data_IF_307926390424
#
_entry.id   IF_307926390424
#
_cell.length_a   1.000
_cell.length_b   1.000
_cell.length_c   1.000
_cell.angle_alpha   90.00
_cell.angle_beta   90.00
_cell.angle_gamma   90.00
#
_symmetry.space_group_name_H-M   'P 1'
#
loop_
_entity.id
_entity.type
_entity.pdbx_description
1 polymer ?
#
# COMPACT_ATOMS: atom_id res chain seq x y z
N UNK A 1 50.18 15.94 -33.21
CA UNK A 1 49.81 14.67 -32.92
C UNK A 1 49.91 15.24 -31.32
N UNK A 2 48.97 15.75 -31.22
CA UNK A 2 49.13 16.51 -29.57
C UNK A 2 48.35 17.38 -28.44
N UNK A 3 47.12 16.97 -29.48
CA UNK A 3 45.54 17.99 -29.29
C UNK A 3 44.48 17.43 -29.20
N UNK A 4 43.94 16.11 -29.28
CA UNK A 4 42.68 15.36 -28.97
C UNK A 4 42.59 14.82 -27.86
N UNK A 5 43.21 15.12 -26.53
CA UNK A 5 43.00 14.76 -25.24
C UNK A 5 42.75 15.63 -23.96
N UNK A 6 41.62 16.83 -24.30
CA UNK A 6 41.34 17.57 -23.70
C UNK A 6 39.47 18.10 -23.88
N UNK A 7 39.09 17.05 -22.77
CA UNK A 7 37.50 17.61 -22.94
C UNK A 7 36.59 16.20 -22.71
N UNK A 8 37.06 15.77 -21.10
CA UNK A 8 36.00 15.46 -20.72
C UNK A 8 35.73 15.68 -19.07
N UNK A 9 34.97 16.68 -19.69
CA UNK A 9 33.95 17.49 -18.47
C UNK A 9 33.60 16.40 -17.60
N UNK A 10 33.24 16.90 -16.16
CA UNK A 10 32.83 16.39 -14.65
C UNK A 10 31.26 15.76 -15.37
N UNK A 11 30.98 14.55 -14.97
CA UNK A 11 29.53 13.94 -14.74
C UNK A 11 28.89 14.74 -14.60
N UNK A 12 27.44 15.33 -15.47
CA UNK A 12 26.69 15.98 -15.43
C UNK A 12 25.40 14.93 -14.51
N UNK A 13 24.87 15.46 -13.58
CA UNK A 13 23.77 15.58 -12.82
C UNK A 13 23.13 14.39 -13.27
N UNK A 14 22.52 13.42 -13.06
CA UNK A 14 21.27 12.13 -13.17
C UNK A 14 20.25 13.26 -11.98
N UNK A 15 19.93 14.25 -12.74
CA UNK A 15 18.35 14.60 -11.69
C UNK A 15 17.60 14.32 -13.29
N UNK A 16 17.10 13.55 -13.75
CA UNK A 16 15.44 14.20 -14.06
C UNK A 16 14.38 13.84 -13.53
N UNK A 17 14.09 15.58 -13.03
CA UNK A 17 13.23 15.98 -13.00
C UNK A 17 11.67 15.04 -13.12
N UNK A 18 10.99 14.64 -12.56
CA UNK A 18 9.72 14.60 -13.00
C UNK A 18 9.23 15.39 -13.66
N UNK A 19 9.24 15.25 -14.99
CA UNK A 19 7.98 16.63 -15.65
C UNK A 19 6.82 16.36 -15.06
N UNK A 20 6.70 17.74 -14.60
CA UNK A 20 4.80 17.45 -14.00
C UNK A 20 4.13 16.78 -15.31
N UNK A 21 3.08 15.40 -15.32
CA UNK A 21 2.65 15.00 -16.38
C UNK A 21 1.47 16.02 -16.47
N UNK A 22 1.29 16.59 -18.04
CA UNK A 22 0.48 17.08 -18.57
C UNK A 22 -0.91 16.64 -17.36
N UNK A 23 -1.91 17.69 -17.05
CA UNK A 23 -2.68 17.81 -16.02
C UNK A 23 -3.80 17.16 -17.31
N UNK A 24 -4.58 16.28 -17.01
CA UNK A 24 -6.07 15.44 -17.66
C UNK A 24 -6.95 16.38 -17.87
N UNK A 25 -6.65 16.12 -19.64
CA UNK A 25 -7.58 17.46 -19.41
C UNK A 25 -9.51 17.03 -19.27
N UNK A 26 -9.50 15.84 -18.69
CA UNK A 26 -10.75 15.49 -17.67
C UNK A 26 -10.70 14.25 -16.68
N UNK A 27 -9.95 15.67 -15.22
CA UNK A 27 -9.58 14.33 -14.32
C UNK A 27 -11.16 13.62 -13.75
N UNK A 28 -12.49 14.17 -13.56
CA UNK A 28 -13.60 13.71 -13.52
C UNK A 28 -14.08 12.60 -14.11
N UNK A 29 -13.92 12.45 -15.73
CA UNK A 29 -13.94 11.23 -16.74
C UNK A 29 -12.90 10.40 -16.82
N UNK A 30 -11.62 10.56 -15.97
CA UNK A 30 -10.51 9.42 -15.97
C UNK A 30 -11.08 9.18 -14.33
N UNK A 31 -11.35 9.71 -13.37
CA UNK A 31 -11.71 9.22 -11.94
C UNK A 31 -13.08 8.32 -12.20
N UNK A 32 -14.33 8.87 -12.89
CA UNK A 32 -15.42 8.05 -13.23
C UNK A 32 -15.11 6.52 -13.86
N UNK A 33 -14.60 6.31 -14.43
CA UNK A 33 -13.46 5.45 -15.72
C UNK A 33 -13.10 4.76 -15.04
N UNK A 34 -12.03 5.04 -14.01
CA UNK A 34 -10.89 4.18 -12.84
C UNK A 34 -12.39 3.60 -11.78
N UNK A 35 -12.96 4.26 -11.07
CA UNK A 35 -13.99 3.98 -10.03
C UNK A 35 -15.03 2.84 -11.20
N UNK A 36 -15.32 2.37 -12.10
CA UNK A 36 -16.15 1.53 -12.62
C UNK A 36 -15.08 0.55 -12.93
N UNK A 37 -14.00 0.01 -13.31
CA UNK A 37 -12.98 -0.57 -13.28
C UNK A 37 -12.88 -1.08 -11.98
N UNK A 38 -12.74 -0.59 -11.07
CA UNK A 38 -12.92 -0.70 -9.29
C UNK A 38 -14.21 -1.82 -8.87
N UNK A 39 -15.30 -0.99 -9.44
CA UNK A 39 -16.56 -1.32 -9.25
C UNK A 39 -16.68 -3.15 -9.49
N UNK A 40 -16.11 -3.27 -10.37
CA UNK A 40 -16.48 -4.92 -10.44
C UNK A 40 -15.87 -5.88 -9.35
N UNK A 41 -15.00 -4.91 -8.72
CA UNK A 41 -14.55 -6.02 -7.62
C UNK A 41 -15.22 -5.60 -6.06
N UNK A 42 -16.45 -4.82 -6.21
CA UNK A 42 -17.06 -4.69 -4.87
C UNK A 42 -16.96 -5.15 -3.93
N UNK A 43 -17.02 -6.55 -3.86
CA UNK A 43 -17.26 -7.53 -2.87
C UNK A 43 -16.26 -7.50 -2.51
N UNK A 44 -14.68 -7.66 -3.09
CA UNK A 44 -13.65 -7.88 -2.58
C UNK A 44 -12.79 -6.74 -2.19
N UNK A 45 -13.65 -5.58 -2.00
CA UNK A 45 -12.92 -4.14 -1.19
C UNK A 45 -14.32 -4.35 -0.50
N UNK A 46 -15.51 -5.06 -0.55
CA UNK A 46 -16.08 -5.31 1.07
C UNK A 46 -15.14 -5.71 2.12
N UNK A 47 -14.90 -6.75 1.35
CA UNK A 47 -14.30 -7.90 2.51
C UNK A 47 -12.98 -6.95 3.11
N UNK A 48 -11.79 -6.60 2.24
CA UNK A 48 -11.28 -5.83 2.68
C UNK A 48 -11.37 -5.02 3.85
N UNK A 49 -12.63 -4.62 3.56
CA UNK A 49 -12.66 -2.90 4.82
C UNK A 49 -13.23 -3.84 5.73
N UNK A 50 -13.61 -4.70 6.11
CA UNK A 50 -14.26 -5.90 7.14
C UNK A 50 -12.83 -6.12 7.67
N UNK A 51 -11.59 -6.43 7.15
CA UNK A 51 -10.85 -7.10 7.99
C UNK A 51 -9.89 -5.83 7.93
N UNK A 52 -9.88 -4.99 7.42
CA UNK A 52 -9.13 -3.66 7.99
C UNK A 52 -9.91 -3.18 9.36
N UNK A 53 -11.36 -2.94 9.48
CA UNK A 53 -11.73 -2.54 10.71
C UNK A 53 -11.66 -4.18 11.89
N UNK A 54 -11.57 -5.21 11.67
CA UNK A 54 -10.97 -5.85 12.49
C UNK A 54 -9.46 -5.77 13.25
N UNK A 55 -9.06 -5.80 12.12
CA UNK A 55 -7.40 -5.66 12.49
C UNK A 55 -7.04 -4.41 12.93
N UNK A 56 -7.42 -3.19 13.11
CA UNK A 56 -7.73 -2.04 13.53
C UNK A 56 -8.42 -2.07 14.65
N UNK A 57 -9.51 -2.54 15.38
CA UNK A 57 -9.78 -3.25 16.27
C UNK A 57 -8.90 -3.95 17.39
N UNK A 58 -8.17 -4.76 16.67
CA UNK A 58 -7.57 -5.65 17.50
C UNK A 58 -5.97 -4.38 18.06
N UNK A 59 -5.40 -4.21 16.82
CA UNK A 59 -4.16 -3.00 17.33
C UNK A 59 -4.39 -2.15 18.48
N UNK A 60 -5.80 -1.59 18.14
CA UNK A 60 -6.05 -0.54 18.92
C UNK A 60 -6.20 -0.96 20.56
N UNK A 61 -7.15 -2.30 20.29
CA UNK A 61 -7.12 -3.13 22.00
C UNK A 61 -5.53 -3.96 22.57
N UNK A 62 -5.02 -3.96 21.84
CA UNK A 62 -3.46 -4.40 22.28
C UNK A 62 -3.12 -3.40 23.30
N UNK A 63 -2.33 -2.29 22.93
CA UNK A 63 -2.01 -1.19 23.78
C UNK A 63 -2.62 -1.40 25.52
N UNK A 64 -4.23 -0.91 25.12
CA UNK A 64 -4.96 -0.77 26.88
C UNK A 64 -4.63 -2.18 27.22
N UNK A 65 -5.33 -3.40 26.81
CA UNK A 65 -5.27 -4.30 27.68
C UNK A 65 -2.95 -4.45 28.02
N UNK A 66 -2.22 -4.55 27.17
CA UNK A 66 -0.68 -4.48 27.90
C UNK A 66 -0.42 -3.10 29.11
N UNK A 67 -1.23 -2.09 28.84
CA UNK A 67 -1.58 -1.04 30.13
C UNK A 67 -1.69 -2.18 31.22
N UNK A 68 -2.62 -2.84 31.44
CA UNK A 68 -3.35 -3.80 32.57
C UNK A 68 -2.35 -4.69 33.30
N UNK A 69 -1.24 -5.36 32.04
CA UNK A 69 0.12 -6.19 32.68
C UNK A 69 1.09 -4.89 33.43
N UNK A 70 0.84 -4.24 32.57
CA UNK A 70 2.25 -2.70 33.48
C UNK A 70 1.62 -2.68 34.84
N UNK A 71 0.45 -1.87 35.05
CA UNK A 71 0.04 -1.89 35.87
C UNK A 71 0.02 -3.17 37.39
N UNK A 72 -0.70 -4.30 36.38
CA UNK A 72 -0.27 -5.51 37.74
C UNK A 72 1.31 -5.96 38.43
N UNK A 73 2.23 -5.44 37.28
CA UNK A 73 3.67 -5.03 37.82
C UNK A 73 3.91 -4.40 38.62
N UNK A 74 3.53 -3.23 38.40
CA UNK A 74 3.98 -1.80 39.30
C UNK A 74 3.39 -2.07 41.13
N UNK A 75 1.76 -2.82 40.37
CA UNK A 75 1.29 -3.18 42.30
C UNK A 75 1.71 -4.70 42.94
N UNK A 76 2.17 -5.34 41.66
CA UNK A 76 2.86 -6.44 42.30
C UNK A 76 4.45 -5.97 43.42
N UNK A 77 5.33 -5.14 42.42
CA UNK A 77 6.49 -4.47 42.43
C UNK A 77 6.57 -3.94 44.20
N UNK A 78 5.21 -3.29 44.01
CA UNK A 78 5.05 -2.21 45.27
C UNK A 78 4.62 -3.07 46.87
N UNK A 79 4.06 -3.83 46.31
CA UNK A 79 3.76 -5.07 47.52
C UNK A 79 4.82 -6.11 48.31
N UNK A 80 6.03 -6.16 47.11
CA UNK A 80 6.89 -7.06 47.07
C UNK A 80 7.72 -6.06 48.16
N UNK A 81 7.81 -4.77 47.65
CA UNK A 81 8.92 -3.88 48.59
C UNK A 81 8.50 -3.51 50.09
N UNK A 82 6.39 -3.32 49.90
CA UNK A 82 5.92 -3.29 51.50
C UNK A 82 6.03 -4.64 52.20
N UNK A 83 6.87 -5.79 51.86
CA UNK A 83 6.93 -7.08 52.03
C UNK A 83 5.51 -7.57 52.27
N UNK A 84 3.69 -7.43 52.13
CA UNK A 84 3.01 -7.98 52.37
C UNK A 84 2.10 -8.71 50.65
N UNK A 85 3.25 -8.65 49.83
CA UNK A 85 2.88 -10.27 48.85
C UNK A 85 4.08 -10.48 47.59
N UNK A 86 3.69 -10.62 46.90
CA UNK A 86 4.97 -11.34 45.80
C UNK A 86 3.96 -10.74 44.42
N UNK A 87 5.03 -10.92 43.12
CA UNK A 87 4.70 -10.42 41.56
C UNK A 87 4.06 -11.80 41.15
N UNK A 88 2.94 -11.58 40.74
CA UNK A 88 1.92 -12.56 39.94
C UNK A 88 2.58 -12.94 38.63
N UNK A 89 4.04 -13.43 38.52
CA UNK A 89 3.98 -13.72 36.93
C UNK A 89 3.23 -14.44 36.16
N UNK A 90 2.65 -15.23 37.00
CA UNK A 90 1.18 -16.19 35.91
C UNK A 90 0.47 -15.27 35.49
N UNK A 91 -0.30 -14.03 35.97
CA UNK A 91 -1.30 -13.15 35.67
C UNK A 91 -0.60 -12.32 34.72
N UNK A 92 0.57 -11.94 34.74
CA UNK A 92 1.32 -10.96 33.93
C UNK A 92 1.51 -12.11 32.54
N UNK A 93 2.06 -13.46 32.54
CA UNK A 93 2.59 -13.60 31.26
C UNK A 93 0.85 -14.10 30.62
N UNK A 94 -0.49 -14.76 31.31
CA UNK A 94 -1.43 -14.74 30.39
C UNK A 94 -1.96 -13.45 30.33
N UNK A 95 -1.74 -12.59 30.61
CA UNK A 95 -2.06 -11.24 29.54
C UNK A 95 -1.19 -10.72 28.75
N UNK A 96 0.03 -11.13 28.99
CA UNK A 96 1.18 -10.96 27.34
C UNK A 96 1.05 -11.78 26.30
N UNK A 97 0.72 -13.20 26.96
CA UNK A 97 -0.14 -14.45 25.84
C UNK A 97 -1.33 -14.02 24.78
N UNK A 98 -2.49 -13.67 25.61
CA UNK A 98 -3.67 -12.84 25.32
C UNK A 98 -3.07 -11.44 24.39
N UNK A 99 -2.38 -10.89 24.54
CA UNK A 99 -2.10 -9.89 23.76
C UNK A 99 -1.37 -9.82 22.61
N UNK A 100 -0.60 -11.03 22.53
CA UNK A 100 0.25 -11.80 21.76
C UNK A 100 -0.85 -12.30 20.52
N UNK A 101 -1.57 -13.07 20.95
CA UNK A 101 -2.43 -13.82 19.74
C UNK A 101 -3.65 -12.21 19.12
N UNK A 102 -4.04 -11.53 19.87
CA UNK A 102 -4.83 -10.45 19.58
C UNK A 102 -3.57 -9.70 18.43
N UNK A 103 -2.28 -9.79 18.81
CA UNK A 103 -1.33 -9.07 17.66
C UNK A 103 -1.50 -9.64 16.63
N UNK A 104 -1.08 -11.03 16.56
CA UNK A 104 -1.37 -12.65 15.62
C UNK A 104 -2.40 -12.36 14.79
N UNK A 105 -3.60 -12.30 15.18
CA UNK A 105 -5.31 -12.14 14.60
C UNK A 105 -5.38 -11.05 13.77
N UNK A 106 -4.32 -9.56 14.20
CA UNK A 106 -4.88 -8.53 13.52
C UNK A 106 -3.44 -8.73 12.26
N UNK A 107 -2.31 -9.38 12.66
CA UNK A 107 -1.49 -9.77 11.27
C UNK A 107 -2.04 -10.19 10.44
N UNK A 108 -2.83 -11.57 10.89
CA UNK A 108 -3.29 -12.43 9.66
C UNK A 108 -4.16 -11.73 9.18
N UNK A 109 -5.21 -10.24 9.55
CA UNK A 109 -6.18 -10.04 8.97
C UNK A 109 -5.39 -8.63 8.24
N UNK A 110 -4.34 -8.05 8.08
CA UNK A 110 -3.56 -7.48 7.67
C UNK A 110 -2.96 -7.67 6.37
N UNK A 111 -2.58 -9.57 6.66
CA UNK A 111 -2.42 -9.83 5.26
C UNK A 111 -3.40 -10.35 4.72
N UNK A 112 -4.25 -11.02 4.96
CA UNK A 112 -5.47 -11.21 3.71
C UNK A 112 -5.71 -9.89 2.96
N UNK A 113 -6.23 -8.74 4.04
CA UNK A 113 -6.54 -7.48 2.81
C UNK A 113 -5.50 -7.00 1.95
N UNK A 114 -3.93 -7.14 2.61
CA UNK A 114 -3.03 -6.78 1.41
C UNK A 114 -3.16 -7.45 0.04
N UNK A 115 -3.56 -9.29 0.77
CA UNK A 115 -3.26 -10.08 -0.43
C UNK A 115 -4.39 -9.74 -1.55
N UNK A 116 -5.61 -9.58 -0.99
CA UNK A 116 -6.59 -9.51 -2.13
C UNK A 116 -6.64 -7.90 -2.61
N UNK A 117 -6.25 -6.97 -1.98
CA UNK A 117 -6.13 -5.78 -2.56
C UNK A 117 -5.06 -5.80 -3.76
N UNK A 118 -3.84 -6.33 -3.41
CA UNK A 118 -2.68 -6.82 -5.04
C UNK A 118 -3.40 -7.26 -5.93
N UNK A 119 -4.26 -8.85 -5.55
CA UNK A 119 -4.76 -9.88 -6.91
C UNK A 119 -6.12 -8.78 -7.18
N UNK A 120 -6.44 -7.64 -6.70
CA UNK A 120 -7.44 -6.85 -7.26
C UNK A 120 -6.67 -5.30 -8.48
N UNK A 121 -5.81 -5.08 -7.60
CA UNK A 121 -5.27 -4.25 -8.60
C UNK A 121 -4.40 -4.96 -9.68
N UNK A 122 -3.85 -6.17 -9.31
CA UNK A 122 -2.82 -6.71 -10.63
C UNK A 122 -4.11 -6.90 -11.92
N UNK A 123 -5.32 -7.18 -11.57
CA UNK A 123 -6.94 -7.74 -12.47
C UNK A 123 -7.17 -6.59 -12.62
N UNK A 124 -6.75 -5.01 -12.31
CA UNK A 124 -7.07 -3.82 -13.17
C UNK A 124 -6.02 -3.09 -13.77
N UNK A 125 -4.75 -3.70 -13.45
CA UNK A 125 -3.70 -3.61 -14.16
C UNK A 125 -3.73 -4.14 -15.44
N UNK A 126 -4.20 -5.66 -15.47
CA UNK A 126 -3.97 -6.27 -17.06
C UNK A 126 -4.89 -6.22 -17.80
N UNK A 127 -6.04 -5.58 -17.00
CA UNK A 127 -7.28 -5.24 -18.05
C UNK A 127 -6.91 -3.85 -18.95
N UNK A 128 -6.50 -2.84 -17.67
CA UNK A 128 -6.19 -1.69 -18.20
C UNK A 128 -4.77 -1.62 -19.84
N UNK A 129 -4.02 -2.89 -19.42
CA UNK A 129 -3.11 -3.08 -20.44
C UNK A 129 -3.28 -3.08 -21.61
N UNK A 130 -4.60 -4.37 -21.36
CA UNK A 130 -5.22 -5.11 -21.96
C UNK A 130 -5.97 -4.51 -23.71
N UNK A 131 -6.57 -3.46 -22.96
CA UNK A 131 -7.21 -2.48 -23.66
C UNK A 131 -6.65 -1.33 -23.99
N UNK A 132 -5.31 -1.08 -23.35
CA UNK A 132 -4.71 -0.12 -23.99
C UNK A 132 -3.91 -0.75 -25.63
N UNK A 133 -3.51 -1.98 -25.62
CA UNK A 133 -3.05 -3.03 -26.33
C UNK A 133 -3.85 -3.02 -27.80
N UNK A 134 -5.07 -3.71 -27.50
CA UNK A 134 -6.35 -3.25 -28.23
C UNK A 134 -6.37 -2.03 -28.98
N UNK A 135 -6.37 -0.91 -28.46
CA UNK A 135 -6.62 0.09 -29.11
C UNK A 135 -5.56 0.47 -30.11
N UNK A 136 -4.21 0.35 -29.20
CA UNK A 136 -3.24 0.56 -30.11
C UNK A 136 -3.38 -0.18 -31.52
N UNK A 137 -3.44 -0.99 -31.52
CA UNK A 137 -3.58 -2.15 -32.49
C UNK A 137 -4.92 -1.93 -33.44
N UNK A 138 -5.52 -0.88 -32.94
CA UNK A 138 -6.41 -0.24 -34.18
C UNK A 138 -6.07 1.24 -34.12
N UNK A 139 -5.05 1.44 -34.36
CA UNK A 139 -5.16 3.07 -34.63
C UNK A 139 -4.01 3.07 -35.77
N UNK A 140 -4.77 3.89 -37.20
CA UNK A 140 -3.68 4.74 -37.90
C UNK A 140 -2.14 4.38 -37.63
N UNK A 141 -1.35 3.89 -38.84
CA UNK A 141 0.35 4.36 -38.83
C UNK A 141 0.72 5.42 -38.90
N UNK A 142 -0.01 6.62 -39.18
CA UNK A 142 0.24 7.83 -39.17
C UNK A 142 0.67 7.96 -37.96
N UNK A 143 -0.23 7.67 -37.03
CA UNK A 143 0.06 7.90 -35.00
C UNK A 143 1.75 7.33 -34.81
N UNK A 144 2.42 6.81 -35.71
CA UNK A 144 3.12 5.63 -35.46
C UNK A 144 4.37 6.42 -35.52
N UNK A 145 4.26 7.05 -36.88
CA UNK A 145 5.43 7.58 -37.55
C UNK A 145 5.81 9.44 -36.93
N UNK A 146 4.57 9.52 -35.63
CA UNK A 146 5.14 10.80 -34.96
C UNK A 146 5.52 10.54 -33.72
N UNK A 147 5.80 9.35 -33.34
CA UNK A 147 6.22 8.69 -32.16
C UNK A 147 6.70 7.29 -32.25
N UNK A 148 7.86 7.67 -31.16
CA UNK A 148 8.79 6.45 -30.96
C UNK A 148 8.36 5.21 -30.17
N UNK A 149 8.52 3.91 -31.21
CA UNK A 149 7.62 2.50 -30.71
C UNK A 149 8.03 2.48 -29.05
N UNK A 150 9.14 2.96 -28.66
CA UNK A 150 9.95 2.96 -27.02
C UNK A 150 8.59 3.95 -26.20
N UNK A 151 8.55 4.96 -26.57
CA UNK A 151 7.47 5.22 -26.15
C UNK A 151 6.16 5.62 -25.32
N UNK A 152 5.75 5.00 -26.48
CA UNK A 152 4.54 3.29 -26.83
C UNK A 152 4.58 2.20 -25.64
N UNK A 153 5.27 2.04 -25.67
CA UNK A 153 5.75 0.51 -25.13
C UNK A 153 6.33 1.34 -23.73
N UNK A 154 6.77 2.10 -23.38
CA UNK A 154 6.82 3.04 -21.86
C UNK A 154 5.67 2.60 -21.44
N UNK A 155 4.60 3.98 -22.08
CA UNK A 155 3.46 4.05 -21.46
C UNK A 155 2.27 3.18 -21.43
N UNK A 156 2.68 1.50 -21.77
CA UNK A 156 1.85 0.18 -21.35
C UNK A 156 2.79 -0.41 -20.41
N UNK A 157 4.03 -0.01 -20.40
CA UNK A 157 4.37 -0.79 -18.95
C UNK A 157 4.29 -0.17 -17.81
N UNK A 158 5.15 1.36 -17.44
CA UNK A 158 5.62 2.21 -16.56
C UNK A 158 4.55 2.91 -16.18
N UNK A 159 3.64 3.64 -17.32
CA UNK A 159 2.43 4.41 -16.51
C UNK A 159 1.36 3.63 -15.92
N UNK A 160 1.10 2.11 -16.24
CA UNK A 160 -0.37 1.17 -15.84
C UNK A 160 0.19 1.11 -14.49
N UNK A 161 1.87 0.18 -14.49
CA UNK A 161 2.59 0.09 -13.02
C UNK A 161 2.34 0.93 -12.15
N UNK A 162 3.05 2.36 -12.22
CA UNK A 162 2.70 3.67 -11.49
C UNK A 162 1.45 3.95 -11.37
N UNK A 163 0.36 3.77 -12.17
CA UNK A 163 -1.29 3.57 -11.57
C UNK A 163 -1.60 2.55 -10.56
N UNK A 164 -1.07 1.24 -11.01
CA UNK A 164 -1.35 -0.01 -10.00
C UNK A 164 -1.12 0.07 -8.55
N UNK A 165 0.32 1.16 -8.44
CA UNK A 165 0.95 1.03 -7.39
C UNK A 165 -0.02 2.51 -6.60
N UNK A 166 -0.17 3.18 -7.13
CA UNK A 166 -0.97 4.71 -6.65
C UNK A 166 -2.38 4.12 -6.39
N UNK A 167 -2.95 3.35 -6.99
CA UNK A 167 -3.95 2.85 -6.77
C UNK A 167 -4.03 1.52 -5.60
N UNK A 168 -3.39 1.14 -5.36
CA UNK A 168 -2.97 -0.19 -4.24
C UNK A 168 -3.08 1.06 -3.13
N UNK A 169 -2.05 1.99 -2.92
CA UNK A 169 -1.64 2.51 -1.63
C UNK A 169 -2.62 3.95 -1.20
N UNK A 170 -3.37 4.07 -2.68
CA UNK A 170 -4.49 5.00 -2.14
C UNK A 170 -5.31 4.40 -1.76
N UNK A 171 -6.03 3.52 -2.27
CA UNK A 171 -7.15 2.53 -1.57
C UNK A 171 -7.55 2.25 -0.43
N UNK A 172 -5.70 1.39 -0.23
CA UNK A 172 -5.04 1.02 1.16
C UNK A 172 -5.38 1.70 1.95
N UNK A 173 -4.50 3.08 2.07
CA UNK A 173 -5.23 4.41 3.05
C UNK A 173 -6.04 5.03 3.44
N UNK A 174 -7.26 5.11 2.52
CA UNK A 174 -8.59 5.13 2.14
C UNK A 174 -9.23 4.07 3.25
N UNK A 175 -8.96 2.95 3.04
CA UNK A 175 -9.45 2.03 4.05
C UNK A 175 -9.17 1.80 5.73
N UNK A 176 -7.90 2.03 5.54
CA UNK A 176 -7.17 1.87 6.87
C UNK A 176 -7.65 3.09 7.84
N UNK A 177 -7.70 4.68 7.03
CA UNK A 177 -7.95 6.01 7.55
C UNK A 177 -9.54 5.71 7.69
N UNK A 178 -10.36 5.32 7.22
CA UNK A 178 -11.82 4.84 7.55
C UNK A 178 -12.32 3.89 8.84
N UNK A 179 -11.28 2.92 8.71
CA UNK A 179 -11.26 1.90 9.98
C UNK A 179 -10.11 2.37 11.04
N UNK A 180 -9.77 3.40 10.89
CA UNK A 180 -9.03 4.36 12.25
C UNK A 180 -9.83 5.39 13.29
#
# INVERSE_FOLDING_TARGET
ASDVYKRQGPMGRMGRGMQPGEKPKDLKKSIKQLAQYIGKYKIAIFIVMICAACSTVFNVAGPKILGKATTALSEGLMEKIRGTGSIDFARIGTILLFVLGLYLMSALFSFIQGWIMTGVTQKVCYRLRKEISEKINRMPMKYFESRTYGEVLSRITNDVDTLGQGLNQSITTIITSVAT
#
